data_IF_452537627025
#
_entry.id   IF_452537627025
#
_cell.length_a   1.000
_cell.length_b   1.000
_cell.length_c   1.000
_cell.angle_alpha   90.00
_cell.angle_beta   90.00
_cell.angle_gamma   90.00
#
_symmetry.space_group_name_H-M   'P 1'
#
loop_
_entity.id
_entity.type
_entity.pdbx_description
1 polymer ?
#
# COMPACT_ATOMS: atom_id res chain seq x y z
N UNK A 1 6.47 11.47 20.81
CA UNK A 1 5.46 11.65 19.31
C UNK A 1 6.47 11.38 17.96
N UNK A 2 6.54 10.01 17.96
CA UNK A 2 7.19 9.41 16.50
C UNK A 2 6.11 9.15 15.38
N UNK A 3 5.77 10.22 14.94
CA UNK A 3 4.78 9.94 13.78
C UNK A 3 4.96 9.31 12.50
N UNK A 4 4.36 8.31 12.20
CA UNK A 4 4.56 7.33 11.55
C UNK A 4 4.15 8.33 9.81
N UNK A 5 5.16 8.71 8.79
CA UNK A 5 4.59 9.29 7.76
C UNK A 5 5.43 8.19 6.82
N UNK A 6 4.41 8.07 5.99
CA UNK A 6 4.63 7.11 4.72
C UNK A 6 3.51 7.56 4.57
N UNK A 7 3.77 9.05 3.46
CA UNK A 7 2.01 9.46 2.52
C UNK A 7 3.27 9.68 1.11
N UNK A 8 2.55 9.27 0.39
CA UNK A 8 2.69 9.47 -1.37
C UNK A 8 2.56 10.95 -1.37
N UNK A 9 3.38 11.84 -1.27
CA UNK A 9 3.19 13.37 -1.58
C UNK A 9 3.55 13.70 -2.90
N UNK A 10 3.13 13.79 -3.74
CA UNK A 10 3.21 14.57 -4.72
C UNK A 10 2.98 16.47 -4.44
N UNK A 11 4.00 16.45 -3.68
CA UNK A 11 4.07 18.44 -3.77
C UNK A 11 5.42 18.91 -5.12
N UNK A 12 4.71 19.47 -5.58
CA UNK A 12 5.17 20.68 -6.18
C UNK A 12 5.51 21.89 -5.67
N UNK A 13 6.28 21.89 -4.90
CA UNK A 13 6.76 23.44 -4.18
C UNK A 13 6.73 24.24 -5.31
N UNK A 14 5.97 25.08 -4.95
CA UNK A 14 6.28 26.55 -5.60
C UNK A 14 7.58 27.23 -4.84
N UNK A 15 8.45 27.97 -6.14
CA UNK A 15 9.59 28.40 -5.13
C UNK A 15 9.91 29.19 -3.82
N UNK A 16 10.71 29.08 -2.90
CA UNK A 16 11.05 30.00 -1.88
C UNK A 16 12.14 29.99 -1.19
N UNK A 17 13.18 30.90 -1.63
CA UNK A 17 13.77 31.94 -1.04
C UNK A 17 14.86 30.80 0.26
N UNK A 18 16.25 30.74 -0.40
CA UNK A 18 17.48 30.18 0.76
C UNK A 18 17.39 30.26 2.25
N UNK A 19 17.60 29.51 2.97
CA UNK A 19 18.15 29.61 4.05
C UNK A 19 19.45 28.58 4.24
N UNK A 20 20.73 28.68 4.36
CA UNK A 20 21.69 28.64 4.48
C UNK A 20 21.47 27.60 5.99
N UNK A 21 21.76 26.36 5.86
CA UNK A 21 22.30 25.54 7.15
C UNK A 21 23.84 25.28 7.22
N UNK A 22 24.39 25.76 7.96
CA UNK A 22 25.70 25.58 8.68
C UNK A 22 26.17 24.09 9.60
N UNK A 23 26.82 23.16 8.91
CA UNK A 23 27.37 22.12 9.47
C UNK A 23 28.42 22.19 9.71
N UNK A 24 28.51 22.20 10.83
CA UNK A 24 30.57 22.44 11.25
C UNK A 24 30.58 21.30 11.90
N UNK A 25 31.25 19.97 11.08
CA UNK A 25 31.65 19.10 11.92
C UNK A 25 33.69 19.50 11.84
N UNK A 26 34.14 18.83 13.59
CA UNK A 26 35.05 18.92 13.64
C UNK A 26 35.78 17.32 13.53
N UNK A 27 36.80 17.09 12.43
CA UNK A 27 37.53 16.69 12.09
C UNK A 27 38.53 16.60 10.53
N UNK A 28 39.88 16.76 10.65
CA UNK A 28 40.85 17.35 9.47
C UNK A 28 40.28 16.43 8.33
N UNK A 29 40.58 17.15 7.08
CA UNK A 29 41.12 17.16 5.84
C UNK A 29 40.49 17.12 4.76
N UNK A 30 40.62 17.80 4.06
CA UNK A 30 40.46 17.72 2.17
C UNK A 30 38.84 18.25 2.32
N UNK A 31 39.15 19.63 1.38
CA UNK A 31 37.89 20.06 0.49
C UNK A 31 38.13 19.70 -0.88
N UNK A 32 37.02 18.64 -1.15
CA UNK A 32 36.90 18.75 -2.43
C UNK A 32 35.46 19.94 -2.92
N UNK A 33 36.09 20.65 -4.11
CA UNK A 33 35.16 21.55 -4.41
C UNK A 33 34.55 21.26 -5.48
N UNK A 34 32.94 20.69 -5.59
CA UNK A 34 31.81 20.24 -6.55
C UNK A 34 31.38 21.58 -7.30
N UNK A 35 32.17 22.59 -8.68
CA UNK A 35 31.41 23.36 -8.98
C UNK A 35 29.83 22.74 -9.91
N UNK A 36 28.76 23.12 -9.10
CA UNK A 36 27.02 23.07 -9.86
C UNK A 36 27.48 23.88 -10.27
N UNK A 37 27.37 23.22 -12.34
CA UNK A 37 26.33 23.75 -13.17
C UNK A 37 25.06 24.21 -13.51
N UNK A 38 24.71 25.42 -13.03
CA UNK A 38 23.00 25.97 -13.15
C UNK A 38 23.04 25.46 -14.88
N UNK A 39 22.04 24.99 -14.85
CA UNK A 39 21.33 25.02 -16.32
C UNK A 39 20.28 25.54 -16.32
N UNK A 40 19.97 26.60 -16.63
CA UNK A 40 18.76 27.73 -16.61
C UNK A 40 17.50 27.36 -17.66
N UNK A 41 16.70 26.59 -17.52
CA UNK A 41 15.93 27.27 -18.39
C UNK A 41 15.15 28.03 -18.77
N UNK A 42 14.98 29.20 -19.55
CA UNK A 42 14.69 30.07 -19.92
C UNK A 42 13.04 29.62 -20.72
N UNK A 43 11.78 29.60 -20.09
CA UNK A 43 10.88 29.76 -20.89
C UNK A 43 10.33 30.46 -20.93
N UNK A 44 10.41 31.66 -21.95
CA UNK A 44 9.58 32.84 -22.19
C UNK A 44 8.19 32.03 -22.24
N UNK A 45 7.31 32.38 -21.65
CA UNK A 45 5.62 31.95 -22.23
C UNK A 45 5.29 33.80 -21.11
N UNK A 46 4.68 34.88 -22.16
CA UNK A 46 3.88 35.66 -21.85
C UNK A 46 2.28 35.15 -21.27
N UNK A 47 1.83 34.62 -20.00
CA UNK A 47 0.93 34.67 -19.34
C UNK A 47 0.41 36.02 -18.97
N UNK A 48 -0.63 36.20 -19.53
CA UNK A 48 -1.49 37.80 -18.96
C UNK A 48 -2.02 37.14 -18.06
N UNK A 49 -1.99 37.74 -16.74
CA UNK A 49 -2.68 37.76 -15.06
C UNK A 49 -3.98 38.31 -15.87
N UNK A 50 -4.94 37.20 -15.71
CA UNK A 50 -6.75 37.68 -15.77
C UNK A 50 -7.11 36.48 -14.60
N UNK A 51 -7.19 37.14 -13.43
CA UNK A 51 -7.75 35.86 -12.43
C UNK A 51 -8.88 35.76 -12.50
N UNK A 52 -9.11 34.17 -13.29
CA UNK A 52 -10.16 33.39 -12.74
C UNK A 52 -9.68 32.00 -13.67
N UNK A 53 -8.84 31.47 -12.16
CA UNK A 53 -8.88 30.15 -12.73
C UNK A 53 -9.91 29.26 -13.02
N UNK A 54 -10.37 29.13 -14.50
CA UNK A 54 -11.04 28.15 -15.03
C UNK A 54 -10.49 26.68 -14.45
N UNK A 55 -11.70 26.01 -13.17
CA UNK A 55 -11.12 25.04 -12.74
C UNK A 55 -11.54 23.92 -13.93
N UNK A 56 -11.34 23.24 -14.72
CA UNK A 56 -11.72 22.07 -15.40
C UNK A 56 -12.90 21.29 -14.69
N UNK A 57 -14.09 21.34 -15.86
CA UNK A 57 -15.10 20.17 -15.24
C UNK A 57 -14.94 18.93 -15.13
N UNK A 58 -15.18 18.63 -13.82
CA UNK A 58 -14.85 17.31 -13.24
C UNK A 58 -15.17 16.27 -14.49
N UNK A 59 -14.71 15.15 -14.57
CA UNK A 59 -15.16 14.32 -15.47
C UNK A 59 -16.27 13.43 -15.33
N UNK A 60 -17.10 13.02 -15.89
CA UNK A 60 -18.19 12.85 -15.40
C UNK A 60 -18.06 10.91 -14.83
N UNK A 61 -17.00 10.46 -15.06
CA UNK A 61 -17.08 9.39 -14.21
C UNK A 61 -16.28 9.54 -13.18
N UNK A 62 -16.15 10.98 -12.30
CA UNK A 62 -15.92 10.94 -11.10
C UNK A 62 -17.84 11.47 -10.29
N UNK A 63 -17.08 10.32 -9.06
CA UNK A 63 -18.27 10.55 -8.29
C UNK A 63 -17.83 10.68 -7.05
N UNK A 64 -19.02 11.60 -5.94
CA UNK A 64 -18.53 12.51 -5.06
C UNK A 64 -19.33 11.83 -3.82
N UNK A 65 -18.73 11.65 -2.73
CA UNK A 65 -19.35 10.97 -1.07
C UNK A 65 -19.37 9.67 -1.57
N UNK A 66 -18.50 9.11 -2.22
CA UNK A 66 -18.40 7.46 -1.98
C UNK A 66 -18.23 6.95 -0.63
N UNK A 67 -18.52 6.39 0.16
CA UNK A 67 -18.10 5.82 1.28
C UNK A 67 -16.98 5.00 1.48
N UNK A 68 -15.83 4.95 2.12
CA UNK A 68 -14.91 4.15 2.17
C UNK A 68 -14.64 3.05 2.79
N UNK A 69 -16.12 2.78 3.63
CA UNK A 69 -15.80 2.07 4.45
C UNK A 69 -16.56 0.52 3.69
N UNK A 70 -17.03 1.08 2.38
CA UNK A 70 -17.30 -0.38 1.44
C UNK A 70 -15.76 -0.86 0.32
N UNK A 71 -15.44 0.05 0.61
CA UNK A 71 -13.43 -0.69 -0.05
C UNK A 71 -12.96 -1.08 0.83
N UNK A 72 -13.26 -0.77 2.28
CA UNK A 72 -12.13 -1.56 3.19
C UNK A 72 -12.81 -2.59 4.10
N UNK A 73 -11.80 -3.70 4.11
CA UNK A 73 -12.10 -4.83 4.40
C UNK A 73 -12.35 -4.83 6.25
N UNK A 74 -12.04 -3.57 6.73
CA UNK A 74 -12.62 -3.40 8.34
C UNK A 74 -13.75 -2.59 8.07
N UNK A 75 -14.36 -2.43 6.87
CA UNK A 75 -15.50 -1.52 6.87
C UNK A 75 -16.24 -0.44 7.36
N UNK A 76 -14.85 -0.06 7.99
CA UNK A 76 -14.22 1.69 8.30
C UNK A 76 -14.12 2.87 6.79
N UNK A 77 -14.78 4.17 7.12
CA UNK A 77 -13.73 5.20 6.63
C UNK A 77 -15.16 5.82 6.06
N UNK A 78 -15.16 7.19 6.44
CA UNK A 78 -16.14 8.11 5.71
C UNK A 78 -16.48 8.64 4.15
N UNK A 79 -16.88 9.65 3.91
CA UNK A 79 -16.87 9.51 2.48
C UNK A 79 -15.64 10.42 1.85
N UNK A 80 -15.28 9.76 0.13
CA UNK A 80 -14.28 10.26 -0.60
C UNK A 80 -14.90 11.24 -1.17
N UNK A 81 -13.85 12.89 -1.39
CA UNK A 81 -14.53 14.15 -1.53
C UNK A 81 -14.62 13.77 -3.51
N UNK A 82 -13.68 12.62 -3.91
CA UNK A 82 -14.12 12.27 -5.23
C UNK A 82 -13.99 10.56 -5.48
N UNK A 83 -14.42 9.73 -6.13
CA UNK A 83 -14.31 8.41 -6.36
C UNK A 83 -13.98 7.92 -7.80
N UNK A 84 -13.19 7.76 -8.36
CA UNK A 84 -13.29 6.91 -9.88
C UNK A 84 -12.58 5.49 -9.79
N UNK A 85 -13.44 4.69 -10.26
CA UNK A 85 -13.02 3.89 -10.96
C UNK A 85 -12.47 3.30 -11.88
N UNK A 86 -11.12 3.47 -12.71
CA UNK A 86 -10.31 2.92 -13.68
C UNK A 86 -9.95 1.12 -13.97
N UNK A 87 -10.22 1.04 -15.17
CA UNK A 87 -10.35 -0.17 -16.24
C UNK A 87 -9.49 -0.34 -17.01
N UNK A 88 -8.62 0.96 -17.37
CA UNK A 88 -7.50 0.43 -18.18
C UNK A 88 -6.34 1.31 -17.67
N UNK A 89 -5.04 1.12 -18.02
CA UNK A 89 -4.17 2.06 -18.17
C UNK A 89 -3.82 3.35 -18.64
N UNK A 90 -5.04 3.70 -19.85
CA UNK A 90 -5.57 5.03 -20.20
C UNK A 90 -5.72 6.06 -19.38
N UNK A 91 -7.20 5.23 -18.77
CA UNK A 91 -8.02 5.71 -17.81
C UNK A 91 -7.28 6.17 -16.59
N UNK A 92 -5.99 5.52 -15.94
CA UNK A 92 -5.35 5.39 -14.89
C UNK A 92 -4.33 6.72 -15.69
N UNK A 93 -4.03 6.76 -16.35
CA UNK A 93 -2.95 7.95 -16.79
C UNK A 93 -3.46 9.35 -16.76
N UNK A 94 -5.09 9.51 -17.43
CA UNK A 94 -5.87 10.53 -17.84
C UNK A 94 -6.05 10.97 -16.20
N UNK A 95 -6.56 9.89 -15.63
CA UNK A 95 -7.78 10.54 -14.02
C UNK A 95 -5.99 11.17 -13.27
N UNK A 96 -4.95 10.38 -13.02
CA UNK A 96 -3.63 10.94 -12.32
C UNK A 96 -3.29 12.33 -12.64
N UNK A 97 -3.42 12.34 -14.07
CA UNK A 97 -3.12 13.86 -14.81
C UNK A 97 -3.81 15.10 -14.30
N UNK A 98 -5.55 14.49 -14.20
CA UNK A 98 -6.28 15.65 -13.98
C UNK A 98 -6.14 15.99 -12.55
N UNK A 99 -6.13 14.80 -11.69
CA UNK A 99 -5.62 15.10 -10.42
C UNK A 99 -4.78 16.25 -10.00
N UNK A 100 -3.54 15.94 -10.71
CA UNK A 100 -2.03 16.81 -10.71
C UNK A 100 -2.51 18.71 -11.36
N UNK A 101 -3.11 18.40 -12.21
CA UNK A 101 -3.71 19.83 -12.84
C UNK A 101 -4.25 20.61 -11.65
N UNK A 102 -5.46 20.02 -11.13
CA UNK A 102 -6.17 20.52 -10.41
C UNK A 102 -6.06 20.37 -8.82
N UNK A 103 -4.63 20.35 -8.65
CA UNK A 103 -3.97 19.79 -7.59
C UNK A 103 -5.27 19.48 -6.33
N UNK A 104 -5.61 18.19 -7.07
CA UNK A 104 -6.39 17.29 -5.88
C UNK A 104 -5.30 16.16 -5.83
N UNK A 105 -5.37 16.03 -4.19
CA UNK A 105 -4.70 15.32 -3.39
C UNK A 105 -5.49 13.46 -4.16
N UNK A 106 -4.26 12.51 -4.74
CA UNK A 106 -5.10 11.13 -4.71
C UNK A 106 -4.43 10.30 -4.31
N UNK A 107 -5.34 9.24 -3.60
CA UNK A 107 -4.84 7.33 -3.07
C UNK A 107 -5.44 6.09 -3.72
N UNK A 108 -4.75 5.48 -4.40
CA UNK A 108 -5.29 4.53 -5.51
C UNK A 108 -4.64 3.01 -4.45
N UNK A 109 -6.41 2.46 -4.23
CA UNK A 109 -6.95 1.56 -3.81
C UNK A 109 -7.11 0.33 -4.84
N UNK A 110 -7.18 -0.73 -4.01
CA UNK A 110 -7.57 -2.07 -5.16
C UNK A 110 -8.80 -2.28 -3.75
N UNK A 111 -8.34 -3.60 -2.78
CA UNK A 111 -9.59 -4.21 -2.36
C UNK A 111 -9.71 -3.67 -0.72
N UNK A 112 -8.81 -2.39 -0.20
CA UNK A 112 -8.87 -2.07 0.85
C UNK A 112 -8.60 -2.59 2.00
N UNK A 113 -7.66 -3.95 1.75
CA UNK A 113 -7.78 -4.43 2.51
C UNK A 113 -6.04 -4.57 3.73
N UNK A 114 -5.89 -3.50 3.32
CA UNK A 114 -4.83 -3.00 4.48
C UNK A 114 -5.04 -1.63 4.57
N UNK A 115 -5.95 -1.23 4.67
CA UNK A 115 -6.20 0.71 4.99
C UNK A 115 -7.42 0.35 5.87
N UNK A 116 -6.89 1.48 6.96
CA UNK A 116 -7.45 2.22 7.36
C UNK A 116 -8.15 3.59 7.42
N UNK A 117 -9.31 3.87 6.53
CA UNK A 117 -9.52 5.31 6.71
C UNK A 117 -10.52 6.07 7.37
N UNK A 118 -9.86 6.89 7.44
CA UNK A 118 -10.60 8.43 8.61
C UNK A 118 -11.96 8.66 8.32
N UNK A 119 -12.63 8.50 9.57
CA UNK A 119 -14.06 8.67 9.51
C UNK A 119 -14.53 9.87 9.03
N UNK A 120 -13.72 11.19 8.78
CA UNK A 120 -14.29 11.93 7.91
C UNK A 120 -14.30 11.91 6.49
N UNK A 121 -13.78 10.90 6.14
CA UNK A 121 -13.81 10.19 4.52
C UNK A 121 -11.99 10.64 4.01
N UNK A 122 -11.94 11.20 3.18
CA UNK A 122 -10.66 11.53 2.05
C UNK A 122 -10.73 12.51 1.68
N UNK A 123 -10.09 14.07 2.12
CA UNK A 123 -10.21 15.02 0.88
C UNK A 123 -9.21 15.20 -0.65
N UNK A 124 -10.19 14.33 -1.62
CA UNK A 124 -9.24 14.09 -2.20
C UNK A 124 -9.74 13.10 -3.39
N UNK A 125 -9.38 12.79 -4.10
CA UNK A 125 -9.56 11.63 -5.28
C UNK A 125 -9.40 9.88 -4.45
N UNK A 126 -10.23 8.97 -4.94
CA UNK A 126 -9.72 7.84 -4.02
C UNK A 126 -9.85 7.20 -5.55
N UNK A 127 -9.27 6.55 -6.00
CA UNK A 127 -8.43 5.66 -7.49
C UNK A 127 -8.95 4.20 -7.41
N UNK A 128 -9.80 3.74 -7.79
CA UNK A 128 -10.23 2.12 -7.57
C UNK A 128 -9.37 1.38 -8.61
N UNK A 129 -8.18 0.82 -8.93
CA UNK A 129 -7.68 0.85 -9.67
C UNK A 129 -8.60 -1.26 -9.90
N UNK A 130 -9.10 -0.94 -11.28
CA UNK A 130 -10.20 -2.12 -11.31
C UNK A 130 -8.93 -2.84 -12.95
N UNK A 131 -8.11 -2.87 -13.12
CA UNK A 131 -6.68 -2.81 -14.19
C UNK A 131 -6.98 -4.81 -14.14
N UNK A 132 -7.95 -5.67 -14.51
CA UNK A 132 -8.02 -7.16 -14.07
C UNK A 132 -7.82 -7.72 -15.65
N UNK A 133 -6.60 -8.03 -15.84
CA UNK A 133 -6.23 -8.82 -17.22
C UNK A 133 -4.96 -9.73 -16.11
N UNK A 134 -5.22 -10.82 -16.97
CA UNK A 134 -4.41 -11.72 -16.81
C UNK A 134 -3.93 -12.36 -17.98
N UNK A 135 -2.56 -12.54 -18.21
CA UNK A 135 -2.40 -13.14 -20.18
C UNK A 135 -0.77 -14.46 -19.19
N UNK A 136 -1.17 -15.39 -19.80
CA UNK A 136 -0.33 -16.12 -19.50
C UNK A 136 0.40 -16.92 -20.79
N UNK A 137 1.62 -17.38 -20.60
CA UNK A 137 2.68 -17.84 -21.98
C UNK A 137 2.15 -19.93 -21.76
N UNK A 138 1.46 -19.56 -21.14
CA UNK A 138 1.11 -21.35 -20.59
C UNK A 138 2.80 -22.21 -20.45
N UNK A 139 3.52 -21.63 -19.70
CA UNK A 139 4.74 -21.90 -19.12
C UNK A 139 5.47 -21.35 -17.77
N UNK A 140 4.35 -21.08 -17.17
CA UNK A 140 4.78 -20.31 -15.82
C UNK A 140 4.91 -19.18 -15.65
N UNK A 141 4.54 -18.18 -16.53
CA UNK A 141 5.01 -16.71 -17.15
C UNK A 141 3.48 -16.62 -17.15
N UNK A 142 3.05 -15.20 -15.94
CA UNK A 142 1.74 -14.28 -15.83
C UNK A 142 2.24 -12.90 -16.05
N UNK A 143 1.53 -12.30 -17.20
CA UNK A 143 1.76 -10.95 -16.65
C UNK A 143 0.11 -10.23 -16.52
N UNK A 144 -0.08 -9.61 -15.10
CA UNK A 144 -1.29 -9.58 -14.43
C UNK A 144 -1.52 -7.59 -14.37
N UNK A 145 -2.45 -7.46 -14.19
CA UNK A 145 -2.93 -6.30 -14.08
C UNK A 145 -3.04 -5.74 -12.42
N UNK A 146 -2.78 -4.69 -12.16
CA UNK A 146 -2.53 -4.16 -10.60
C UNK A 146 -3.85 -4.29 -9.83
N UNK A 147 -5.09 -3.93 -10.52
CA UNK A 147 -6.36 -4.38 -9.92
C UNK A 147 -6.90 -5.83 -9.46
N UNK A 148 -6.18 -6.89 -10.29
CA UNK A 148 -6.61 -8.52 -10.59
C UNK A 148 -6.49 -9.11 -9.26
N UNK A 149 -7.49 -10.04 -7.93
CA UNK A 149 -7.55 -10.15 -7.32
C UNK A 149 -6.35 -11.53 -6.75
N UNK A 150 -5.24 -10.91 -6.19
CA UNK A 150 -3.99 -12.09 -5.63
C UNK A 150 -4.38 -13.16 -5.67
N UNK A 151 -5.29 -13.40 -4.48
CA UNK A 151 -5.84 -14.94 -4.32
C UNK A 151 -6.31 -16.14 -5.58
N UNK A 152 -6.98 -14.95 -6.45
CA UNK A 152 -6.96 -15.48 -7.49
C UNK A 152 -5.92 -16.40 -8.59
N UNK A 153 -5.57 -15.28 -8.07
CA UNK A 153 -3.74 -15.44 -9.61
C UNK A 153 -3.22 -16.95 -8.61
N UNK A 154 -2.95 -16.85 -7.44
CA UNK A 154 -2.39 -17.94 -6.87
C UNK A 154 -3.37 -19.37 -6.93
N UNK A 155 -4.43 -18.83 -6.59
CA UNK A 155 -5.60 -20.36 -7.35
C UNK A 155 -5.18 -20.57 -8.56
N UNK A 156 -5.25 -19.78 -9.72
CA UNK A 156 -4.93 -20.05 -11.06
C UNK A 156 -3.77 -20.74 -11.04
N UNK A 157 -2.68 -20.20 -10.88
CA UNK A 157 -1.36 -20.70 -11.27
C UNK A 157 -1.23 -22.01 -10.48
N UNK A 158 -1.83 -22.29 -9.22
CA UNK A 158 -1.35 -23.68 -8.47
C UNK A 158 -2.32 -24.42 -9.24
N UNK A 159 -3.96 -24.57 -9.99
CA UNK A 159 -4.63 -24.81 -10.86
C UNK A 159 -3.78 -25.44 -12.29
N UNK A 160 -3.39 -24.42 -12.79
CA UNK A 160 -2.42 -24.62 -13.63
C UNK A 160 -0.51 -25.59 -13.84
N UNK A 161 -0.29 -25.85 -12.41
CA UNK A 161 0.85 -26.54 -12.19
C UNK A 161 1.61 -26.12 -11.64
N UNK A 162 1.72 -24.45 -11.19
CA UNK A 162 3.00 -23.84 -11.38
C UNK A 162 2.98 -23.71 -9.53
N UNK A 163 3.88 -23.60 -8.99
CA UNK A 163 4.53 -23.34 -7.58
C UNK A 163 5.40 -21.90 -7.65
N UNK A 164 4.98 -21.50 -6.30
CA UNK A 164 5.71 -19.89 -5.86
C UNK A 164 4.56 -19.00 -5.55
N UNK A 165 3.28 -19.04 -5.71
CA UNK A 165 2.18 -18.42 -5.61
C UNK A 165 1.40 -18.78 -4.43
N UNK A 166 1.29 -19.78 -4.02
CA UNK A 166 0.50 -20.77 -3.48
C UNK A 166 0.07 -20.16 -2.08
N UNK A 167 0.73 -19.39 -1.95
CA UNK A 167 0.56 -18.33 -0.01
C UNK A 167 -0.33 -17.27 -0.65
N UNK A 168 -0.35 -17.11 -1.66
CA UNK A 168 -1.25 -15.91 -2.62
C UNK A 168 -2.69 -15.73 -2.18
N UNK A 169 -3.32 -17.59 -2.32
CA UNK A 169 -4.61 -18.07 -2.63
C UNK A 169 -5.29 -17.53 -0.98
N UNK A 170 -4.80 -17.03 -0.29
CA UNK A 170 -5.52 -16.99 1.51
C UNK A 170 -5.34 -15.33 1.11
N UNK A 171 -4.73 -14.71 0.47
CA UNK A 171 -4.53 -12.86 0.59
C UNK A 171 -5.55 -12.35 0.06
N UNK A 172 -6.22 -11.54 0.56
CA UNK A 172 -7.17 -10.53 -0.23
C UNK A 172 -6.60 -9.49 -0.12
N UNK A 173 -7.04 -9.10 -1.30
CA UNK A 173 -6.31 -7.95 -1.76
C UNK A 173 -5.95 -8.09 -3.54
N UNK A 174 -5.11 -6.70 -4.16
CA UNK A 174 -5.06 -7.03 -5.75
C UNK A 174 -3.34 -7.37 -5.74
N UNK A 175 -3.02 -7.49 -7.44
CA UNK A 175 -1.94 -7.74 -7.55
C UNK A 175 -0.63 -6.82 -7.17
N UNK A 176 -1.36 -5.13 -7.55
CA UNK A 176 -0.41 -4.31 -7.21
C UNK A 176 -0.68 -4.02 -5.74
N UNK A 177 -1.34 -3.74 -4.83
CA UNK A 177 -1.26 -3.86 -3.63
C UNK A 177 -0.12 -5.41 -2.92
N UNK A 178 0.11 -6.43 -3.62
CA UNK A 178 0.67 -7.25 -3.41
C UNK A 178 2.48 -6.75 -3.45
N UNK A 179 2.67 -6.23 -4.56
CA UNK A 179 3.82 -6.23 -5.12
C UNK A 179 4.20 -4.72 -3.83
N UNK A 180 3.16 -3.42 -3.62
CA UNK A 180 3.37 -2.76 -3.03
C UNK A 180 3.67 -2.93 -1.43
N UNK A 181 2.87 -3.83 -0.89
CA UNK A 181 3.67 -4.22 0.22
C UNK A 181 4.51 -5.53 0.36
N UNK A 182 5.11 -5.91 -0.92
CA UNK A 182 5.56 -7.30 -0.83
C UNK A 182 4.84 -8.72 -0.01
N UNK A 183 3.78 -8.87 0.10
CA UNK A 183 2.89 -9.42 0.45
C UNK A 183 3.88 -10.47 0.84
N UNK A 184 3.72 -11.17 1.79
CA UNK A 184 4.17 -12.64 2.17
C UNK A 184 3.41 -13.29 3.28
N UNK A 185 3.20 -14.72 3.16
CA UNK A 185 2.74 -15.91 4.29
C UNK A 185 3.55 -17.01 3.72
N UNK A 186 3.06 -18.11 4.62
CA UNK A 186 3.74 -19.28 4.89
C UNK A 186 5.36 -19.32 4.41
N UNK A 187 6.10 -18.37 4.83
CA UNK A 187 7.91 -18.19 4.22
C UNK A 187 7.85 -17.99 3.27
N UNK A 188 6.88 -17.60 2.07
CA UNK A 188 7.10 -16.90 1.07
C UNK A 188 6.61 -15.83 0.70
N UNK A 189 7.20 -15.43 0.00
CA UNK A 189 6.93 -13.23 -0.48
C UNK A 189 6.55 -13.02 -1.82
N UNK A 190 6.03 -11.88 -2.46
CA UNK A 190 5.92 -11.46 -3.69
C UNK A 190 6.98 -11.47 -4.62
N UNK A 191 8.37 -10.82 -4.01
CA UNK A 191 9.27 -10.86 -5.09
C UNK A 191 10.29 -11.87 -4.57
N UNK A 192 10.11 -13.24 -4.66
CA UNK A 192 10.56 -14.31 -4.86
C UNK A 192 10.20 -14.56 -5.83
N UNK A 193 9.08 -14.50 -6.90
CA UNK A 193 8.49 -14.79 -8.32
C UNK A 193 7.83 -14.04 -8.96
N UNK A 194 8.24 -12.52 -8.47
CA UNK A 194 8.31 -11.60 -9.34
C UNK A 194 9.36 -11.44 -10.59
N UNK A 195 9.14 -10.89 -12.28
CA UNK A 195 10.19 -10.99 -12.60
C UNK A 195 10.16 -9.13 -13.00
N UNK A 196 8.99 -8.63 -13.37
CA UNK A 196 8.98 -7.54 -14.16
C UNK A 196 7.43 -6.56 -13.38
N UNK A 197 7.77 -5.55 -12.93
CA UNK A 197 6.66 -4.56 -12.91
C UNK A 197 6.60 -3.43 -13.51
N UNK A 198 5.28 -2.70 -13.91
CA UNK A 198 5.34 -2.18 -14.85
C UNK A 198 4.29 -0.86 -14.13
N UNK A 199 5.24 0.39 -14.51
CA UNK A 199 4.85 1.70 -13.78
C UNK A 199 4.32 2.77 -14.19
N UNK A 200 3.08 3.65 -13.95
CA UNK A 200 3.39 4.89 -14.21
C UNK A 200 3.83 6.05 -13.45
N UNK A 201 5.04 6.93 -13.79
CA UNK A 201 5.57 7.90 -13.45
C UNK A 201 4.65 9.38 -13.27
N UNK A 202 4.87 10.27 -12.33
CA UNK A 202 3.97 11.26 -12.10
C UNK A 202 4.32 12.47 -13.16
N UNK A 203 5.34 11.96 -14.38
CA UNK A 203 5.10 13.24 -15.30
C UNK A 203 4.40 12.36 -16.85
N UNK A 204 3.99 11.34 -16.35
CA UNK A 204 3.29 10.54 -17.64
C UNK A 204 3.77 8.97 -17.99
N UNK A 205 5.15 9.44 -17.64
CA UNK A 205 5.89 8.15 -18.09
C UNK A 205 5.83 7.04 -17.93
N UNK A 206 5.50 5.51 -18.77
CA UNK A 206 5.51 4.06 -18.34
C UNK A 206 6.95 3.81 -18.52
N UNK A 207 7.51 2.62 -17.43
CA UNK A 207 8.41 2.18 -17.48
C UNK A 207 8.09 0.86 -16.41
N UNK A 208 8.80 0.19 -16.90
CA UNK A 208 9.04 -1.42 -16.76
C UNK A 208 10.33 -1.67 -15.72
N UNK A 209 10.02 -2.07 -14.60
CA UNK A 209 11.43 -2.22 -13.75
C UNK A 209 11.62 -4.09 -13.64
N UNK A 210 12.59 -3.66 -13.80
CA UNK A 210 13.21 -6.00 -13.75
C UNK A 210 13.18 -6.22 -12.02
N UNK A 211 13.01 -6.93 -11.44
CA UNK A 211 13.41 -7.65 -10.32
C UNK A 211 14.52 -7.83 -10.01
N UNK A 212 15.29 -8.34 -11.14
CA UNK A 212 16.94 -8.77 -10.43
C UNK A 212 17.69 -7.34 -10.62
N UNK A 213 16.99 -5.96 -11.16
CA UNK A 213 17.57 -4.55 -10.18
C UNK A 213 18.24 -4.84 -9.44
N UNK A 214 19.29 -4.58 -9.07
CA UNK A 214 20.24 -4.31 -7.60
C UNK A 214 19.95 -2.84 -6.48
N UNK A 215 19.26 -1.91 -7.32
CA UNK A 215 19.01 -0.57 -7.11
C UNK A 215 17.30 -0.94 -6.42
N UNK A 216 16.64 -2.04 -6.86
CA UNK A 216 15.32 -2.38 -6.13
C UNK A 216 15.42 -3.22 -5.14
N UNK A 217 15.07 -2.66 -3.88
CA UNK A 217 15.51 -3.61 -2.57
C UNK A 217 13.81 -3.92 -2.20
N UNK A 218 14.01 -5.06 -2.13
CA UNK A 218 12.81 -5.87 -1.19
C UNK A 218 13.20 -6.11 -0.09
N UNK A 219 12.35 -6.68 1.02
CA UNK A 219 12.51 -7.28 1.80
C UNK A 219 10.82 -7.07 2.91
N UNK A 220 11.10 -8.06 3.99
CA UNK A 220 9.39 -8.26 4.65
C UNK A 220 8.93 -6.67 5.00
N UNK A 221 7.65 -6.93 4.43
CA UNK A 221 6.76 -5.37 3.97
C UNK A 221 7.46 -4.51 3.51
N UNK A 222 8.51 -4.66 2.25
CA UNK A 222 9.27 -3.65 2.14
C UNK A 222 8.99 -3.75 0.37
N UNK A 223 9.02 -2.83 0.41
CA UNK A 223 9.24 -2.85 -1.18
C UNK A 223 9.75 -1.59 -2.09
N UNK A 224 10.64 -1.09 -2.94
CA UNK A 224 11.16 -0.04 -3.69
C UNK A 224 9.90 1.26 -4.02
N UNK A 225 8.68 0.51 -4.13
CA UNK A 225 7.30 1.15 -4.43
C UNK A 225 6.55 1.69 -3.31
N UNK A 226 7.36 1.72 -2.10
CA UNK A 226 7.02 2.61 -0.98
C UNK A 226 7.55 4.15 -0.82
N UNK A 227 9.16 4.24 -1.31
CA UNK A 227 9.29 5.30 -1.17
C UNK A 227 9.91 5.84 -2.68
N UNK A 228 9.38 4.94 -3.45
CA UNK A 228 10.20 5.77 -5.27
C UNK A 228 9.10 7.14 -4.82
N UNK A 229 10.21 7.97 -5.19
CA UNK A 229 9.92 8.94 -6.11
C UNK A 229 9.42 9.33 -7.18
N UNK A 230 8.35 9.97 -7.28
CA UNK A 230 7.69 10.32 -8.40
C UNK A 230 6.88 9.53 -9.01
N UNK A 231 6.51 8.09 -7.98
CA UNK A 231 6.16 6.76 -8.72
C UNK A 231 4.37 7.16 -8.81
N UNK A 232 3.59 7.41 -9.60
CA UNK A 232 2.26 7.42 -10.04
C UNK A 232 0.77 6.71 -9.79
N UNK A 233 1.61 4.88 -9.90
CA UNK A 233 0.79 3.93 -10.04
C UNK A 233 1.67 3.19 -10.40
N UNK A 234 0.97 1.93 -9.96
CA UNK A 234 1.63 0.18 -10.30
C UNK A 234 0.60 -0.10 -11.43
N UNK A 235 0.88 -0.28 -12.51
CA UNK A 235 0.34 -0.69 -13.60
C UNK A 235 -0.21 -2.18 -13.40
N UNK A 236 1.13 -3.17 -13.46
CA UNK A 236 0.91 -4.50 -13.63
C UNK A 236 2.38 -5.12 -12.69
N UNK A 237 1.85 -6.36 -12.68
CA UNK A 237 3.08 -7.32 -12.85
C UNK A 237 3.24 -8.56 -13.33
N UNK A 238 4.74 -8.85 -13.78
CA UNK A 238 4.93 -10.17 -14.65
C UNK A 238 5.73 -10.62 -13.20
N UNK A 239 5.01 -12.72 -13.61
CA UNK A 239 5.41 -13.16 -12.06
C UNK A 239 6.22 -14.76 -12.92
N UNK A 240 7.44 -15.22 -12.49
CA UNK A 240 7.49 -16.17 -13.44
C UNK A 240 7.79 -17.26 -11.98
N UNK A 241 7.22 -18.43 -12.57
CA UNK A 241 6.47 -19.67 -11.52
C UNK A 241 7.28 -20.84 -12.29
N UNK A 242 7.80 -21.43 -11.38
CA UNK A 242 8.09 -23.04 -11.42
C UNK A 242 7.21 -24.31 -11.93
N UNK A 243 7.20 -24.95 -13.00
CA UNK A 243 6.47 -26.07 -12.91
C UNK A 243 6.53 -27.02 -11.50
N UNK A 244 5.06 -27.71 -11.06
CA UNK A 244 4.95 -28.05 -9.61
C UNK A 244 4.08 -28.96 -9.74
N UNK A 245 4.05 -30.24 -10.12
CA UNK A 245 2.34 -31.03 -9.45
C UNK A 245 2.11 -31.03 -7.86
N UNK A 246 2.66 -30.85 -7.20
CA UNK A 246 1.94 -30.70 -6.20
C UNK A 246 1.39 -29.29 -5.26
N UNK A 247 1.79 -27.91 -6.13
CA UNK A 247 1.64 -26.64 -6.32
C UNK A 247 -0.29 -26.78 -5.50
N UNK A 248 -0.99 -27.70 -6.28
CA UNK A 248 -2.60 -27.46 -6.53
C UNK A 248 -2.92 -27.72 -4.93
N UNK A 249 -1.66 -29.01 -4.26
CA UNK A 249 -2.09 -29.44 -3.02
C UNK A 249 -1.53 -29.30 -1.87
N UNK A 250 -0.58 -27.73 -1.71
CA UNK A 250 -0.01 -26.70 -1.05
C UNK A 250 -0.73 -26.13 -0.58
N UNK A 251 -1.20 -25.20 -2.05
CA UNK A 251 -2.37 -24.11 -1.67
C UNK A 251 -3.70 -23.88 -0.90
N UNK A 252 -4.19 -25.78 -1.13
CA UNK A 252 -5.30 -25.80 -0.28
C UNK A 252 -4.86 -25.77 1.20
N UNK A 253 -3.69 -27.06 1.55
CA UNK A 253 -2.92 -26.97 3.11
C UNK A 253 -2.86 -25.68 3.46
N UNK A 254 -2.40 -24.40 2.71
CA UNK A 254 -2.49 -23.08 3.18
C UNK A 254 -3.69 -22.33 3.69
N UNK A 255 -4.58 -22.78 2.59
CA UNK A 255 -6.15 -21.80 2.70
C UNK A 255 -6.81 -22.95 3.90
N UNK A 256 -6.47 -23.85 4.30
CA UNK A 256 -7.03 -24.47 5.23
C UNK A 256 -6.03 -24.25 6.81
N UNK A 257 -5.30 -24.03 6.60
CA UNK A 257 -4.39 -23.36 7.69
C UNK A 257 -4.81 -22.43 8.47
N UNK A 258 -5.10 -21.33 7.03
CA UNK A 258 -5.69 -19.96 7.25
C UNK A 258 -7.30 -19.95 7.84
N UNK A 259 -7.88 -20.93 7.29
CA UNK A 259 -8.92 -21.21 8.13
C UNK A 259 -8.91 -21.07 9.74
N UNK A 260 -8.50 -22.18 10.32
CA UNK A 260 -8.39 -22.58 11.19
C UNK A 260 -7.44 -21.38 12.08
N UNK A 261 -6.98 -21.07 11.34
CA UNK A 261 -6.12 -19.51 12.51
C UNK A 261 -6.00 -18.26 12.41
N UNK A 262 -6.91 -17.99 11.41
CA UNK A 262 -7.52 -16.42 11.46
C UNK A 262 -8.88 -15.97 11.30
N UNK A 263 -9.50 -15.33 11.42
CA UNK A 263 -10.60 -14.34 11.75
C UNK A 263 -11.33 -14.60 10.37
N UNK A 264 -11.48 -15.07 9.25
CA UNK A 264 -11.80 -14.83 7.70
C UNK A 264 -13.17 -14.15 7.91
N UNK A 265 -13.85 -14.51 8.36
CA UNK A 265 -15.39 -13.90 8.34
C UNK A 265 -15.31 -12.89 9.10
N UNK A 266 -14.22 -12.25 9.51
CA UNK A 266 -14.15 -11.05 10.24
C UNK A 266 -14.05 -10.06 10.04
N UNK A 267 -15.14 -8.21 10.44
CA UNK A 267 -14.29 -7.50 8.88
C UNK A 267 -12.77 -6.78 9.69
N UNK A 268 -12.17 -7.12 9.28
CA UNK A 268 -10.96 -6.82 9.24
C UNK A 268 -9.57 -6.52 8.68
N UNK A 269 -7.54 -5.93 8.60
CA UNK A 269 -7.64 -5.84 7.21
C UNK A 269 -6.17 -6.63 7.56
N UNK A 270 -6.27 -7.77 8.49
CA UNK A 270 -5.41 -8.82 8.53
C UNK A 270 -4.29 -8.53 9.57
N UNK A 271 -3.08 -9.23 9.39
CA UNK A 271 -2.05 -8.51 10.81
C UNK A 271 -1.89 -6.89 10.93
N UNK A 272 -2.29 -6.51 11.80
CA UNK A 272 -2.31 -4.88 12.28
C UNK A 272 -0.48 -4.86 12.01
N UNK A 273 0.03 -5.36 12.90
CA UNK A 273 1.40 -5.12 13.10
C UNK A 273 2.47 -5.90 12.78
N UNK A 274 3.34 -5.24 12.17
CA UNK A 274 4.42 -5.91 11.18
C UNK A 274 5.21 -6.83 13.06
N UNK A 275 5.62 -8.43 12.36
CA UNK A 275 6.60 -8.55 13.33
C UNK A 275 8.09 -8.38 13.70
N UNK A 276 8.44 -7.93 15.27
CA UNK A 276 9.59 -7.52 15.43
C UNK A 276 10.85 -8.09 14.67
N UNK A 277 11.92 -7.93 14.65
CA UNK A 277 12.86 -8.16 13.95
C UNK A 277 13.17 -9.49 14.78
N UNK A 278 14.50 -9.96 13.96
CA UNK A 278 14.88 -11.35 14.22
C UNK A 278 15.61 -11.23 15.42
N UNK A 279 15.44 -12.48 16.16
CA UNK A 279 15.13 -12.94 18.22
C UNK A 279 14.14 -12.47 18.96
N UNK A 280 12.89 -11.69 18.36
CA UNK A 280 11.63 -11.50 18.80
C UNK A 280 11.02 -12.33 18.17
N UNK A 281 9.82 -12.70 19.28
CA UNK A 281 8.42 -13.35 19.11
C UNK A 281 7.96 -12.19 17.93
N UNK A 282 6.72 -13.22 17.57
CA UNK A 282 5.82 -12.55 16.59
C UNK A 282 4.37 -11.34 17.30
N UNK A 283 4.55 -10.46 16.43
CA UNK A 283 3.34 -9.86 17.51
C UNK A 283 2.45 -10.37 17.64
N UNK A 284 2.22 -10.99 16.93
CA UNK A 284 0.42 -11.82 17.48
C UNK A 284 1.07 -12.77 18.79
N UNK A 285 1.81 -13.10 18.75
CA UNK A 285 2.66 -14.11 20.04
C UNK A 285 2.96 -13.27 21.37
N UNK A 286 3.30 -11.89 21.10
CA UNK A 286 3.37 -11.09 22.14
C UNK A 286 2.21 -10.43 22.74
N UNK A 287 1.14 -10.16 21.94
CA UNK A 287 0.17 -9.38 21.97
C UNK A 287 -0.94 -10.23 22.81
N UNK A 288 -0.82 -11.94 22.45
CA UNK A 288 -1.61 -12.90 23.18
C UNK A 288 -0.98 -12.76 24.09
N UNK A 289 0.53 -12.86 24.71
CA UNK A 289 1.10 -13.04 26.12
C UNK A 289 1.13 -11.66 27.34
N UNK A 290 0.09 -10.66 26.38
CA UNK A 290 0.41 -9.79 26.89
C UNK A 290 -1.23 -10.11 27.41
N UNK A 291 -1.84 -10.84 27.46
CA UNK A 291 -3.94 -11.27 28.16
C UNK A 291 -4.70 -9.89 27.11
N UNK A 292 -3.90 -9.85 25.86
CA UNK A 292 -4.94 -8.77 25.20
C UNK A 292 -5.73 -8.97 24.05
N UNK A 293 -6.13 -10.80 24.11
CA UNK A 293 -7.33 -11.28 22.88
C UNK A 293 -8.49 -10.55 23.31
N UNK A 294 -9.58 -10.24 23.26
CA UNK A 294 -10.58 -9.70 23.58
C UNK A 294 -10.51 -7.99 23.76
N UNK A 295 -9.88 -7.60 24.24
CA UNK A 295 -9.43 -6.32 24.51
C UNK A 295 -10.29 -5.47 23.32
N UNK A 296 -10.81 -4.39 23.74
CA UNK A 296 -11.21 -3.41 23.04
C UNK A 296 -11.53 -2.01 23.61
N UNK A 297 -11.67 -1.56 22.37
CA UNK A 297 -11.94 -0.03 22.32
C UNK A 297 -13.25 0.48 21.51
N UNK A 298 -14.56 1.04 22.04
CA UNK A 298 -15.64 1.08 21.57
C UNK A 298 -16.25 -0.43 21.34
N UNK A 299 -16.23 0.00 19.38
CA UNK A 299 -16.62 -1.31 18.53
C UNK A 299 -15.37 -1.69 17.88
N UNK A 300 -14.10 -1.35 18.28
CA UNK A 300 -13.21 -2.33 17.76
C UNK A 300 -12.41 -3.25 18.93
N UNK A 301 -12.32 -4.40 18.63
CA UNK A 301 -11.69 -5.68 19.08
C UNK A 301 -10.31 -6.55 18.95
N UNK A 302 -9.64 -6.51 19.64
CA UNK A 302 -8.21 -7.46 19.22
C UNK A 302 -8.82 -9.00 19.17
N UNK A 303 -8.97 -9.78 18.06
CA UNK A 303 -9.50 -11.32 17.67
C UNK A 303 -9.10 -12.17 18.70
N UNK A 304 -10.17 -12.67 19.16
CA UNK A 304 -10.00 -14.05 19.95
C UNK A 304 -9.45 -15.35 19.05
N UNK A 305 -9.28 -14.85 17.73
CA UNK A 305 -8.97 -16.42 17.28
C UNK A 305 -7.15 -15.94 17.34
N UNK A 306 -6.91 -14.95 16.65
CA UNK A 306 -5.43 -14.05 16.15
C UNK A 306 -5.24 -13.15 16.47
N UNK A 307 -4.43 -12.97 18.32
CA UNK A 307 -4.32 -11.58 18.26
C UNK A 307 -3.74 -10.46 17.98
N UNK A 308 -3.17 -10.82 16.57
CA UNK A 308 -2.61 -9.57 15.75
C UNK A 308 -3.69 -9.03 14.58
N UNK A 309 -5.08 -9.40 14.65
CA UNK A 309 -6.04 -9.00 13.94
C UNK A 309 -7.21 -8.03 14.92
N UNK A 310 -7.18 -6.87 14.35
CA UNK A 310 -8.11 -6.30 15.06
C UNK A 310 -9.30 -6.25 14.18
N UNK A 311 -10.36 -6.33 14.83
CA UNK A 311 -11.86 -6.89 14.32
C UNK A 311 -12.57 -5.64 14.47
N UNK A 312 -13.25 -5.24 13.56
CA UNK A 312 -14.57 -4.26 13.63
C UNK A 312 -15.78 -5.33 14.18
N UNK A 313 -16.41 -4.95 15.13
CA UNK A 313 -17.31 -5.84 15.85
C UNK A 313 -18.84 -5.54 15.54
N UNK A 314 -19.26 -4.61 14.59
CA UNK A 314 -19.92 -4.05 13.78
C UNK A 314 -20.48 -2.36 14.41
N UNK A 315 -19.80 -1.41 13.44
CA UNK A 315 -20.05 -0.01 13.79
C UNK A 315 -18.66 0.50 14.63
N UNK A 316 -17.58 -0.20 14.50
CA UNK A 316 -16.16 0.48 14.83
C UNK A 316 -16.10 1.66 14.00
N UNK A 317 -15.67 3.00 14.79
CA UNK A 317 -14.57 4.11 13.92
C UNK A 317 -13.38 3.80 14.18
N UNK A 318 -12.97 4.46 12.97
CA UNK A 318 -11.46 4.78 13.03
C UNK A 318 -11.06 5.28 14.06
N UNK A 319 -10.95 6.08 14.72
CA UNK A 319 -10.87 6.30 16.27
C UNK A 319 -10.65 5.40 17.08
N UNK A 320 -11.98 4.52 16.97
CA UNK A 320 -11.87 3.14 17.84
C UNK A 320 -10.81 2.16 17.64
N UNK A 321 -10.56 2.34 16.66
CA UNK A 321 -9.15 1.33 15.68
C UNK A 321 -8.01 1.80 16.15
N UNK A 322 -7.87 3.35 15.74
CA UNK A 322 -6.83 3.89 16.40
C UNK A 322 -6.31 4.22 17.77
N UNK A 323 -7.51 4.20 19.04
CA UNK A 323 -7.31 4.17 20.40
C UNK A 323 -6.88 2.64 20.35
N UNK A 324 -7.46 1.35 20.09
CA UNK A 324 -7.14 0.13 20.09
C UNK A 324 -5.97 0.09 19.77
N UNK A 325 -5.38 0.50 18.45
CA UNK A 325 -3.99 0.17 18.39
C UNK A 325 -2.92 0.80 19.26
N UNK A 326 -2.57 1.77 19.70
CA UNK A 326 -2.35 2.97 20.43
C UNK A 326 -2.43 1.73 21.95
N UNK A 327 -3.54 1.75 22.07
CA UNK A 327 -3.64 0.78 23.76
C UNK A 327 -2.76 -0.95 23.23
N UNK A 328 -2.98 -1.33 22.62
CA UNK A 328 -2.15 -2.95 22.19
C UNK A 328 -0.67 -2.46 22.31
N UNK A 329 -0.11 -1.18 21.48
CA UNK A 329 1.01 -0.76 21.35
C UNK A 329 1.70 -0.33 22.92
N UNK A 330 0.93 -0.14 23.66
CA UNK A 330 1.84 0.64 25.37
C UNK A 330 1.79 -0.82 25.85
N UNK A 331 1.01 -1.44 25.88
CA UNK A 331 0.81 -2.41 26.71
C UNK A 331 1.93 -3.91 26.23
N UNK A 332 2.21 -3.88 24.67
CA UNK A 332 3.13 -4.82 24.43
C UNK A 332 4.73 -4.04 25.10
N UNK A 333 4.64 -3.16 25.17
CA UNK A 333 6.08 -2.42 25.57
C UNK A 333 6.13 -2.24 26.84
N UNK A 334 5.12 -2.20 27.42
CA UNK A 334 5.66 -2.37 28.80
C UNK A 334 5.99 -3.56 29.35
N UNK A 335 5.11 -4.69 28.96
CA UNK A 335 5.53 -6.15 29.46
C UNK A 335 6.34 -6.11 28.34
N UNK A 336 7.23 -6.15 27.66
CA UNK A 336 8.29 -6.61 26.55
C UNK A 336 9.36 -5.84 26.40
N UNK A 337 9.05 -4.97 26.42
CA UNK A 337 10.06 -3.67 25.71
C UNK A 337 10.07 -3.30 24.34
N UNK A 338 9.24 -4.07 23.68
CA UNK A 338 9.16 -4.09 22.07
C UNK A 338 7.99 -3.03 21.85
N UNK A 339 8.65 -2.10 20.54
CA UNK A 339 8.26 -1.28 19.68
C UNK A 339 7.24 -1.81 18.73
N UNK A 340 6.10 -2.03 18.59
CA UNK A 340 5.11 -2.43 17.80
C UNK A 340 4.92 -1.34 16.31
N UNK A 341 5.52 -1.72 15.66
CA UNK A 341 5.36 -1.17 14.28
C UNK A 341 3.96 -1.31 13.28
N UNK A 342 2.70 -0.72 12.91
CA UNK A 342 1.89 -0.68 12.46
C UNK A 342 2.31 -1.37 10.60
N UNK A 343 1.22 -2.08 10.39
CA UNK A 343 1.32 -2.87 8.80
C UNK A 343 0.43 -2.52 8.46
N UNK A 344 -0.81 -2.10 8.75
CA UNK A 344 -1.85 -1.34 8.04
C UNK A 344 -1.47 0.10 7.83
N UNK A 345 -2.32 0.05 6.65
CA UNK A 345 -2.20 1.85 6.18
C UNK A 345 -3.00 2.87 6.52
N UNK A 346 -3.04 3.57 7.65
CA UNK A 346 -3.79 4.32 8.11
C UNK A 346 -3.65 5.93 7.02
N UNK A 347 -5.26 6.03 6.35
CA UNK A 347 -5.33 7.48 5.18
C UNK A 347 -5.79 8.72 5.73
N UNK A 348 -5.05 9.33 6.19
CA UNK A 348 -6.09 10.17 6.98
C UNK A 348 -7.18 10.87 6.03
N UNK A 349 -7.85 12.17 6.61
CA UNK A 349 -8.85 12.77 6.00
C UNK A 349 -8.04 13.75 5.26
N UNK A 350 -7.39 14.25 5.55
CA UNK A 350 -5.69 15.42 4.99
C UNK A 350 -4.62 15.20 5.36
N UNK A 351 -3.62 15.25 4.40
CA UNK A 351 -2.41 15.48 4.93
C UNK A 351 -2.06 16.24 5.96
N UNK A 352 -1.22 15.92 6.74
CA UNK A 352 -0.67 17.51 7.86
C UNK A 352 0.65 17.74 7.44
#
# INVERSE_FOLDING_TARGET
MAGCEFYFNCRLSPGGTDSKLNFTSKDGGSSVRFQRQRLSFKVRGTFRNDGFQETLPLPSSFLQGKRLSELSTFGIGGPAKYFVEVHDESEMSAVIRFCQQEDIRYFIVGKGSNCLFDDRGFDGCVILSSLKFLESDGRGVYRVGSGYPFNMLGIQASNDGFAGLEFASGIPGTVGGAVYMNASANGQETADVLKTVEVLRVDGKREVHIRADSNLVYGYRLSPYQTMDGLAAILAATFRLKPCAGARQRHRGFLERRRKTQPIAAKSAGCVFRNPGSGCESAGALIEKAGLKGAAVGLAKVSDVHANYLVNAGGSTAADMMSLIELVKSQVKDKFGVDLREEVICVPYRSR
#
